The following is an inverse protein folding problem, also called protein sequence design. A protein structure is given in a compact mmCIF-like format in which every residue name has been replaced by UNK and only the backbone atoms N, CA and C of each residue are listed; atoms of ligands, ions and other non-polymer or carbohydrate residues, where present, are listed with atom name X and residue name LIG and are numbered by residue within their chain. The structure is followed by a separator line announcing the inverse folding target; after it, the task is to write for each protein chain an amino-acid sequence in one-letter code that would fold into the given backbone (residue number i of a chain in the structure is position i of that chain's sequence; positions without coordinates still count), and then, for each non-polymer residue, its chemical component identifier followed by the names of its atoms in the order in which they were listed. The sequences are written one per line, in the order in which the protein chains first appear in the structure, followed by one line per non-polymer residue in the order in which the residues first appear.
data_IF_098927186057
#
_entry.id   IF_098927186057
#
_cell.length_a   1.000
_cell.length_b   1.000
_cell.length_c   1.000
_cell.angle_alpha   90.00
_cell.angle_beta   90.00
_cell.angle_gamma   90.00
#
_symmetry.space_group_name_H-M   'P 1'
#
loop_
_entity.id
_entity.type
_entity.pdbx_description
1 polymer ?
#
# COMPACT_ATOMS: atom_id res chain seq x y z
N UNK A 1 49.97 -32.58 -36.99
CA UNK A 1 48.47 -32.48 -36.58
C UNK A 1 47.61 -32.54 -35.34
N UNK A 2 48.71 -33.45 -34.64
CA UNK A 2 48.57 -33.71 -32.81
C UNK A 2 47.79 -32.20 -32.23
N UNK A 3 48.53 -31.34 -32.67
CA UNK A 3 48.07 -29.66 -32.10
C UNK A 3 46.32 -29.40 -32.27
N UNK A 4 46.22 -29.88 -33.60
CA UNK A 4 44.89 -28.90 -33.80
C UNK A 4 43.66 -30.30 -33.56
N UNK A 5 43.71 -31.18 -33.19
CA UNK A 5 43.52 -32.36 -32.22
C UNK A 5 42.82 -31.37 -31.10
N UNK A 6 43.70 -31.26 -30.29
CA UNK A 6 43.78 -30.43 -28.83
C UNK A 6 42.77 -29.27 -28.64
N UNK A 7 42.99 -28.70 -29.66
CA UNK A 7 42.32 -27.34 -29.92
C UNK A 7 40.74 -27.52 -29.56
N UNK A 8 40.51 -27.97 -30.57
CA UNK A 8 39.08 -29.23 -30.76
C UNK A 8 38.62 -29.39 -29.57
N UNK A 9 39.08 -30.44 -28.40
CA UNK A 9 38.69 -30.45 -27.37
C UNK A 9 38.49 -29.71 -26.34
N UNK A 10 39.51 -28.20 -26.60
CA UNK A 10 38.98 -27.15 -25.13
C UNK A 10 37.71 -26.22 -25.83
N UNK A 11 37.09 -26.23 -27.12
CA UNK A 11 36.44 -25.63 -27.53
C UNK A 11 34.74 -26.58 -26.74
N UNK A 12 34.74 -27.78 -27.62
CA UNK A 12 34.25 -28.57 -26.72
C UNK A 12 33.73 -28.31 -25.36
N UNK A 13 35.07 -28.89 -24.87
CA UNK A 13 34.22 -28.59 -22.87
C UNK A 13 33.78 -27.16 -22.79
N UNK A 14 34.72 -25.74 -23.00
CA UNK A 14 33.84 -24.46 -22.71
C UNK A 14 32.53 -24.54 -23.57
N UNK A 15 31.94 -25.00 -24.85
CA UNK A 15 30.62 -25.11 -25.24
C UNK A 15 29.83 -25.61 -23.93
N UNK A 16 29.90 -27.42 -23.55
CA UNK A 16 29.48 -27.97 -22.34
C UNK A 16 29.27 -27.18 -21.35
N UNK A 17 29.91 -26.49 -20.45
CA UNK A 17 30.34 -25.98 -19.67
C UNK A 17 29.01 -24.25 -19.69
N UNK A 18 29.04 -23.69 -20.85
CA UNK A 18 28.02 -22.85 -20.81
C UNK A 18 26.96 -23.61 -21.10
N UNK A 19 26.72 -24.59 -21.83
CA UNK A 19 25.39 -25.14 -21.55
C UNK A 19 24.80 -25.54 -20.49
N UNK A 20 25.67 -26.12 -19.24
CA UNK A 20 25.46 -26.47 -18.03
C UNK A 20 25.09 -25.30 -17.37
N UNK A 21 26.05 -24.43 -17.19
CA UNK A 21 26.08 -23.06 -16.63
C UNK A 21 24.42 -22.85 -16.80
N UNK A 22 24.09 -22.57 -18.08
CA UNK A 22 22.72 -21.52 -19.00
C UNK A 22 21.56 -22.94 -18.48
N UNK A 23 21.58 -23.99 -18.29
CA UNK A 23 20.51 -24.94 -17.57
C UNK A 23 20.53 -24.85 -16.35
N UNK A 24 21.72 -24.41 -15.50
CA UNK A 24 21.47 -24.00 -13.47
C UNK A 24 20.83 -22.69 -13.73
N UNK A 25 21.16 -21.50 -14.36
CA UNK A 25 20.42 -20.75 -14.21
C UNK A 25 19.12 -20.54 -14.55
N UNK A 26 18.59 -21.69 -16.06
CA UNK A 26 17.20 -21.69 -15.64
C UNK A 26 16.49 -22.44 -14.49
N UNK A 27 17.20 -23.37 -14.38
CA UNK A 27 16.60 -24.04 -12.94
C UNK A 27 16.25 -23.18 -11.74
N UNK A 28 17.24 -22.60 -11.15
CA UNK A 28 17.30 -21.55 -10.24
C UNK A 28 15.77 -20.39 -10.11
N UNK A 29 15.74 -20.07 -11.77
CA UNK A 29 14.71 -19.17 -11.76
C UNK A 29 12.99 -19.94 -12.05
N UNK A 30 13.29 -20.61 -11.84
CA UNK A 30 11.84 -21.65 -11.84
C UNK A 30 11.59 -21.58 -10.33
N UNK A 31 12.72 -21.85 -9.70
CA UNK A 31 12.13 -22.47 -8.42
C UNK A 31 11.43 -21.58 -7.20
N UNK A 32 12.05 -20.00 -8.06
CA UNK A 32 11.66 -18.84 -7.18
C UNK A 32 10.15 -18.36 -7.67
N UNK A 33 9.55 -19.01 -8.99
CA UNK A 33 8.65 -18.20 -9.08
C UNK A 33 7.23 -19.48 -8.76
N UNK A 34 7.36 -20.62 -8.46
CA UNK A 34 6.41 -22.06 -8.06
C UNK A 34 5.92 -21.34 -6.46
N UNK A 35 6.77 -20.81 -5.86
CA UNK A 35 6.51 -20.73 -4.15
C UNK A 35 5.32 -19.74 -3.95
N UNK A 36 5.17 -19.00 -4.97
CA UNK A 36 3.68 -18.02 -4.63
C UNK A 36 2.51 -18.30 -5.16
N UNK A 37 2.25 -19.11 -6.84
CA UNK A 37 1.20 -19.61 -7.35
C UNK A 37 0.92 -20.88 -6.14
N UNK A 38 1.43 -21.71 -5.88
CA UNK A 38 1.22 -22.50 -4.88
C UNK A 38 0.93 -22.30 -3.50
N UNK A 39 0.50 -20.95 -3.22
CA UNK A 39 0.29 -20.60 -1.72
C UNK A 39 -1.08 -20.58 -2.03
N UNK A 40 -2.10 -20.98 -0.78
CA UNK A 40 -3.43 -20.81 -0.06
C UNK A 40 -3.80 -19.60 -0.10
N UNK A 41 -5.28 -18.91 -0.45
CA UNK A 41 -5.50 -17.33 -0.45
C UNK A 41 -4.97 -16.72 1.19
N UNK A 42 -5.00 -17.88 2.26
CA UNK A 42 -5.09 -17.38 3.11
C UNK A 42 -3.46 -16.80 3.97
N UNK A 43 -2.41 -18.05 3.15
CA UNK A 43 -1.46 -17.60 3.06
C UNK A 43 -0.57 -15.79 2.38
N UNK A 44 -1.46 -16.31 1.18
CA UNK A 44 -1.16 -14.86 -0.08
C UNK A 44 -1.32 -13.49 1.05
N UNK A 45 -2.72 -13.93 1.68
CA UNK A 45 -3.33 -12.40 2.34
C UNK A 45 -2.45 -12.37 3.53
N UNK A 46 -1.56 -13.01 4.61
CA UNK A 46 -1.08 -12.89 5.60
C UNK A 46 0.32 -12.40 5.22
N UNK A 47 0.87 -12.48 3.72
CA UNK A 47 2.12 -12.10 3.38
C UNK A 47 2.19 -10.69 3.02
N UNK A 48 0.60 -10.15 1.83
CA UNK A 48 0.51 -9.24 1.81
C UNK A 48 0.21 -8.30 2.85
N UNK A 49 -0.64 -8.47 3.84
CA UNK A 49 -0.30 -7.81 5.34
C UNK A 49 0.12 -7.62 5.93
N UNK A 50 1.77 -8.85 6.05
CA UNK A 50 3.20 -8.38 6.41
C UNK A 50 3.90 -7.35 5.66
N UNK A 51 3.70 -7.34 4.24
CA UNK A 51 4.51 -6.84 3.10
C UNK A 51 4.16 -5.36 3.48
N UNK A 52 2.48 -5.14 3.14
CA UNK A 52 1.81 -3.70 3.94
C UNK A 52 2.10 -2.92 4.93
N UNK A 53 2.44 -3.58 6.29
CA UNK A 53 2.71 -3.49 7.08
C UNK A 53 4.73 -2.62 7.00
N UNK A 54 5.36 -3.20 6.41
CA UNK A 54 6.42 -2.64 6.49
C UNK A 54 6.97 -1.93 5.63
N UNK A 55 5.96 -1.74 4.26
CA UNK A 55 5.84 -0.32 3.88
C UNK A 55 5.39 0.60 4.70
N UNK A 56 4.40 0.94 5.29
CA UNK A 56 4.27 1.94 6.05
C UNK A 56 4.69 2.26 7.14
N UNK A 57 5.39 0.99 7.90
CA UNK A 57 6.90 1.20 8.48
C UNK A 57 7.93 2.04 8.83
N UNK A 58 8.52 1.80 7.01
CA UNK A 58 9.19 2.47 6.29
C UNK A 58 8.96 3.62 6.05
N UNK A 59 7.50 4.21 5.93
CA UNK A 59 7.09 5.86 5.40
C UNK A 59 6.89 6.47 6.96
N UNK A 60 6.52 5.56 7.54
CA UNK A 60 6.39 6.61 9.03
C UNK A 60 7.84 6.83 9.54
N UNK A 61 9.34 6.29 9.40
CA UNK A 61 10.22 6.04 9.64
C UNK A 61 10.58 7.60 8.61
N UNK A 62 10.58 8.03 7.53
CA UNK A 62 9.94 9.06 6.60
C UNK A 62 9.56 10.50 6.92
N UNK A 63 8.47 9.97 8.31
CA UNK A 63 7.47 10.82 8.16
C UNK A 63 6.65 11.41 7.09
N UNK A 64 6.69 10.07 6.02
CA UNK A 64 5.92 9.95 5.03
C UNK A 64 4.42 9.41 5.14
N UNK A 65 4.02 9.22 6.23
CA UNK A 65 2.91 8.51 6.44
C UNK A 65 1.91 8.86 7.50
N UNK A 66 1.03 9.57 7.20
CA UNK A 66 0.03 10.20 8.27
C UNK A 66 -1.20 10.37 7.56
N UNK A 67 -1.72 8.40 8.20
CA UNK A 67 -3.34 8.15 7.63
C UNK A 67 -4.32 8.87 8.83
N UNK A 68 -5.54 8.76 7.93
CA UNK A 68 -6.78 9.44 9.07
C UNK A 68 -7.65 8.11 9.20
N UNK A 69 -7.50 7.32 9.51
CA UNK A 69 -8.01 5.96 9.63
C UNK A 69 -7.30 5.05 10.94
N UNK A 70 -7.84 4.23 11.83
CA UNK A 70 -7.04 3.81 13.17
C UNK A 70 -6.58 2.75 12.61
N UNK A 71 -6.90 2.49 11.13
CA UNK A 71 -6.30 1.15 10.29
C UNK A 71 -6.28 1.69 8.79
N UNK A 72 -4.37 1.28 8.53
CA UNK A 72 -4.27 1.73 7.21
C UNK A 72 -5.24 1.21 5.82
N UNK A 73 -5.67 2.45 4.83
CA UNK A 73 -6.48 2.21 3.49
C UNK A 73 -5.61 1.11 2.78
N UNK A 74 -6.03 0.64 2.14
CA UNK A 74 -4.94 0.07 0.89
C UNK A 74 -4.68 1.12 -0.35
N UNK A 75 -5.63 2.44 -0.57
CA UNK A 75 -5.22 3.70 -1.14
C UNK A 75 -3.93 4.32 -0.49
N UNK A 76 -3.24 4.12 0.57
CA UNK A 76 -2.34 4.76 1.11
C UNK A 76 -0.95 3.93 0.90
N UNK A 77 -1.10 2.98 -0.02
CA UNK A 77 0.27 2.32 -0.75
C UNK A 77 -0.06 2.19 -2.13
N UNK A 78 -1.00 2.62 -2.70
CA UNK A 78 -1.11 2.38 -3.73
C UNK A 78 -1.28 3.80 -4.23
N UNK A 79 -1.85 4.56 -4.64
CA UNK A 79 -2.40 6.09 -4.46
C UNK A 79 -3.17 6.87 -3.74
N UNK A 80 -2.20 7.78 -3.60
CA UNK A 80 -2.61 8.99 -2.83
C UNK A 80 -2.74 10.25 -3.23
N UNK A 81 -4.58 10.23 -3.39
CA UNK A 81 -5.56 11.12 -4.42
C UNK A 81 -4.55 12.95 -3.77
N UNK A 82 -4.58 13.78 -5.19
CA UNK A 82 -3.73 15.26 -4.31
C UNK A 82 -2.12 15.20 -3.92
N UNK A 83 -1.53 13.56 -3.87
CA UNK A 83 -0.22 13.40 -3.01
C UNK A 83 0.45 12.87 -4.37
N UNK A 84 -0.01 12.36 -5.48
CA UNK A 84 0.68 11.84 -6.55
C UNK A 84 0.48 10.34 -6.95
N UNK A 85 1.75 9.78 -7.61
CA UNK A 85 1.97 8.28 -7.33
C UNK A 85 2.88 8.04 -6.63
N UNK A 86 3.25 7.17 -5.81
CA UNK A 86 4.07 7.00 -4.63
C UNK A 86 3.02 7.23 -3.00
N UNK A 87 3.57 6.03 -2.78
CA UNK A 87 2.96 5.67 -1.11
C UNK A 87 3.03 6.87 -0.31
N UNK A 88 3.03 8.48 -0.14
CA UNK A 88 2.78 9.23 0.54
C UNK A 88 2.02 9.55 1.00
N UNK A 89 0.98 9.00 2.55
CA UNK A 89 -0.07 9.60 3.11
C UNK A 89 0.68 10.30 3.72
N UNK A 90 -0.71 11.76 3.56
CA UNK A 90 -0.65 12.59 4.38
C UNK A 90 -1.95 13.32 4.70
N UNK A 91 -3.31 12.66 4.65
CA UNK A 91 -4.23 12.29 5.05
C UNK A 91 -4.90 13.16 5.98
N UNK A 92 -4.01 13.20 6.94
CA UNK A 92 -4.15 13.89 8.27
C UNK A 92 -3.72 15.42 8.20
N UNK A 93 -3.25 15.77 7.52
CA UNK A 93 -2.69 17.38 7.16
C UNK A 93 -4.20 17.37 6.92
N UNK A 94 -4.89 16.94 5.31
CA UNK A 94 -5.33 17.57 4.47
C UNK A 94 -6.97 17.28 5.40
N UNK A 95 -7.43 16.73 6.33
CA UNK A 95 -8.33 16.83 6.99
C UNK A 95 -8.30 17.37 8.14
N UNK A 96 -7.03 17.83 8.75
CA UNK A 96 -7.11 18.54 9.94
C UNK A 96 -7.37 20.35 9.05
N UNK A 97 -7.24 20.63 7.64
CA UNK A 97 -7.20 21.83 6.90
C UNK A 97 -8.61 21.15 6.46
N UNK A 98 -9.54 20.53 6.69
CA UNK A 98 -10.61 20.39 5.87
C UNK A 98 -10.97 20.51 4.38
N UNK A 99 -10.12 19.41 3.79
CA UNK A 99 -9.47 18.99 2.32
C UNK A 99 -9.66 17.59 2.58
N UNK A 100 -10.67 17.79 1.67
CA UNK A 100 -11.29 15.95 1.68
C UNK A 100 -10.51 14.67 1.78
N UNK A 101 -10.46 13.61 2.36
CA UNK A 101 -9.62 12.34 2.58
C UNK A 101 -10.01 11.50 0.99
N UNK A 102 -9.04 10.66 0.71
CA UNK A 102 -9.33 10.03 -0.36
C UNK A 102 -11.01 8.78 -0.35
N UNK A 103 -11.87 8.68 -1.03
CA UNK A 103 -12.79 7.87 -1.11
C UNK A 103 -13.31 6.49 -0.40
N UNK A 104 -12.16 5.82 -0.17
CA UNK A 104 -11.86 4.84 0.91
C UNK A 104 -12.21 5.14 2.42
N UNK A 105 -11.26 6.09 2.72
CA UNK A 105 -10.99 6.87 3.66
C UNK A 105 -12.51 7.73 4.44
N UNK A 106 -13.44 8.12 3.25
CA UNK A 106 -14.89 8.57 3.46
C UNK A 106 -15.50 7.47 3.88
N UNK A 107 -15.46 6.43 3.26
CA UNK A 107 -16.37 5.06 3.93
C UNK A 107 -16.11 4.99 5.34
N UNK A 108 -14.74 4.50 5.17
CA UNK A 108 -14.17 3.61 6.53
C UNK A 108 -14.28 5.09 7.85
N UNK A 109 -14.58 6.11 7.68
CA UNK A 109 -15.24 7.22 8.62
C UNK A 109 -16.56 7.62 8.65
N UNK A 110 -17.41 7.27 7.50
CA UNK A 110 -18.60 7.19 7.92
C UNK A 110 -19.12 5.94 8.73
N UNK A 111 -18.11 4.89 8.75
CA UNK A 111 -18.33 3.81 9.04
C UNK A 111 -18.22 3.48 10.94
N UNK A 112 -17.44 4.63 11.36
CA UNK A 112 -16.81 4.83 12.53
C UNK A 112 -15.35 4.27 12.77
N UNK A 113 -14.75 4.13 11.34
CA UNK A 113 -13.05 3.62 11.16
C UNK A 113 -11.77 4.31 11.04
N UNK A 114 -12.42 5.94 11.12
CA UNK A 114 -11.44 6.87 11.52
C UNK A 114 -10.63 7.18 12.67
N UNK A 115 -9.61 7.71 12.25
CA UNK A 115 -8.76 8.01 13.63
C UNK A 115 -9.67 8.81 14.57
N UNK A 116 -9.79 8.51 16.13
CA UNK A 116 -10.72 9.62 16.78
C UNK A 116 -10.57 10.59 17.45
N UNK A 117 -8.80 11.21 17.16
CA UNK A 117 -8.31 12.03 17.65
C UNK A 117 -8.58 13.06 16.38
N UNK A 118 -9.17 12.90 15.32
CA UNK A 118 -9.45 13.74 14.03
C UNK A 118 -10.84 13.68 13.60
N UNK A 119 -11.47 13.54 14.67
CA UNK A 119 -12.66 12.92 14.39
C UNK A 119 -13.67 14.61 14.36
N UNK A 120 -13.05 15.54 14.87
CA UNK A 120 -14.10 16.73 15.28
C UNK A 120 -13.48 17.44 13.96
N UNK A 121 -13.13 16.93 12.88
CA UNK A 121 -12.23 17.51 11.52
C UNK A 121 -13.61 16.92 10.12
N UNK A 122 -14.07 15.97 10.65
CA UNK A 122 -14.27 14.86 9.50
C UNK A 122 -15.40 15.12 8.66
N UNK A 123 -16.55 15.98 9.22
CA UNK A 123 -17.48 16.48 8.87
C UNK A 123 -17.25 17.43 7.91
N UNK A 124 -16.14 18.36 8.27
CA UNK A 124 -16.10 19.87 7.34
C UNK A 124 -15.32 19.25 6.01
N UNK A 125 -14.22 18.13 6.26
CA UNK A 125 -13.11 17.63 5.15
C UNK A 125 -14.12 17.18 4.36
N UNK A 126 -15.31 15.92 4.99
CA UNK A 126 -15.96 15.18 3.87
C UNK A 126 -17.33 16.30 2.46
N UNK A 127 -17.36 17.13 3.56
CA UNK A 127 -18.30 18.55 3.33
C UNK A 127 -17.83 18.98 1.98
N UNK A 128 -16.13 19.11 1.77
CA UNK A 128 -15.52 20.12 0.98
C UNK A 128 -15.62 19.21 -0.83
N UNK A 129 -16.07 17.55 -0.79
CA UNK A 129 -16.27 16.93 -1.97
C UNK A 129 -17.55 16.51 -2.07
N UNK A 130 -18.21 16.49 -1.26
CA UNK A 130 -20.19 15.61 -1.33
C UNK A 130 -20.63 16.92 -1.29
N UNK A 131 -20.56 18.30 -0.94
CA UNK A 131 -21.21 19.39 -0.89
C UNK A 131 -21.22 19.99 0.56
N UNK A 132 -21.25 21.04 0.73
CA UNK A 132 -21.51 21.83 2.01
C UNK A 132 -22.77 21.79 2.61
N UNK A 133 -23.66 21.75 1.98
CA UNK A 133 -25.01 21.63 1.85
C UNK A 133 -25.39 20.52 3.24
N UNK A 134 -24.80 19.16 3.10
CA UNK A 134 -24.52 17.99 3.69
C UNK A 134 -23.38 18.47 5.07
N UNK A 135 -23.02 19.30 5.55
CA UNK A 135 -22.34 19.35 6.42
C UNK A 135 -22.81 19.21 8.15
N UNK A 136 -24.23 19.20 8.16
CA UNK A 136 -25.06 19.47 9.59
C UNK A 136 -25.74 17.37 9.64
N UNK A 137 -25.76 17.47 8.65
CA UNK A 137 -26.13 15.80 8.46
C UNK A 137 -25.04 15.17 8.65
N UNK A 138 -23.41 15.28 8.18
CA UNK A 138 -22.33 15.00 8.34
C UNK A 138 -21.97 14.97 9.89
N UNK A 139 -22.31 16.24 10.18
CA UNK A 139 -22.23 16.30 11.90
C UNK A 139 -23.10 15.41 12.59
N UNK A 140 -24.09 15.10 12.59
CA UNK A 140 -24.76 14.30 13.33
C UNK A 140 -24.49 12.79 13.09
N UNK A 141 -23.92 12.57 11.85
CA UNK A 141 -22.90 10.96 11.88
C UNK A 141 -21.63 11.12 12.75
N UNK A 142 -20.94 12.42 12.32
CA UNK A 142 -20.26 12.23 13.34
C UNK A 142 -20.37 11.74 14.82
N UNK A 143 -20.98 12.57 15.15
CA UNK A 143 -21.90 12.25 16.53
C UNK A 143 -22.58 10.86 17.02
N UNK A 144 -22.63 10.47 16.24
CA UNK A 144 -23.12 8.74 16.56
C UNK A 144 -22.34 8.54 16.43
N UNK A 145 -21.23 7.81 15.74
CA UNK A 145 -20.28 6.94 15.46
C UNK A 145 -19.20 7.18 16.24
N UNK A 146 -18.56 8.73 16.57
CA UNK A 146 -17.73 9.04 17.50
C UNK A 146 -17.82 9.44 18.73
N UNK A 147 -18.94 9.77 19.11
CA UNK A 147 -19.70 10.14 20.64
C UNK A 147 -19.36 11.83 20.39
N UNK A 148 -18.96 12.53 19.80
CA UNK A 148 -18.74 14.02 19.62
C UNK A 148 -19.97 15.15 19.68
N UNK A 149 -19.49 15.81 20.39
CA UNK A 149 -21.02 16.91 20.24
C UNK A 149 -21.15 17.59 19.09
N UNK A 150 -22.01 17.85 18.51
CA UNK A 150 -22.13 18.77 16.69
C UNK A 150 -21.44 19.96 17.33
N UNK A 151 -21.27 20.65 19.06
CA UNK A 151 -20.86 21.59 19.30
C UNK A 151 -19.34 21.89 18.95
N UNK A 152 -18.79 20.34 19.28
CA UNK A 152 -17.30 20.77 19.01
C UNK A 152 -16.62 20.11 18.17
N UNK A 153 -17.58 20.16 16.92
CA UNK A 153 -17.31 19.54 15.51
C UNK A 153 -16.64 20.87 14.52
N UNK A 154 -15.59 20.92 13.96
CA UNK A 154 -15.18 22.17 13.19
C UNK A 154 -16.19 22.38 11.38
#
# INVERSE_FOLDING_TARGET
MKNIEKSWIKIILLIVIGIIAGYLITISISITNDTFSNKNINEKRTEFIEEKNAIIGEQLAHGDYACCLEKPCTYCIEKTPKHGDGAKCSCLEDVVNGVHPCGECIGEIMEGHGNRFLSKFFARSIAEEVGTQYTDTLKKIMEEKYGIPITEQL
#
